data_IF_593305284800
#
_entry.id   IF_593305284800
#
_cell.length_a   1.000
_cell.length_b   1.000
_cell.length_c   1.000
_cell.angle_alpha   90.00
_cell.angle_beta   90.00
_cell.angle_gamma   90.00
#
_symmetry.space_group_name_H-M   'P 1'
#
loop_
_entity.id
_entity.type
_entity.pdbx_description
1 polymer ?
#
# COMPACT_ATOMS: atom_id res chain seq x y z
N UNK A 1 4.23 26.40 -6.54
CA UNK A 1 4.14 26.36 -8.04
C UNK A 1 5.03 24.84 -7.84
N UNK A 2 4.05 24.04 -8.17
CA UNK A 2 4.16 22.58 -8.29
C UNK A 2 5.20 22.41 -9.42
N UNK A 3 5.97 21.55 -9.64
CA UNK A 3 6.59 21.00 -10.72
C UNK A 3 5.68 19.69 -11.62
N UNK A 4 5.29 19.45 -12.88
CA UNK A 4 4.45 18.91 -13.59
C UNK A 4 5.13 17.58 -13.46
N UNK A 5 4.16 16.47 -12.68
CA UNK A 5 4.67 15.24 -13.04
C UNK A 5 4.27 14.56 -14.54
N UNK A 6 5.31 13.51 -15.10
CA UNK A 6 5.21 13.22 -15.98
C UNK A 6 4.99 11.61 -16.05
N UNK A 7 3.51 11.28 -16.63
CA UNK A 7 3.25 9.84 -16.21
C UNK A 7 2.69 9.74 -18.10
N UNK A 8 3.50 8.47 -18.61
CA UNK A 8 3.11 7.74 -20.07
C UNK A 8 3.58 9.00 -20.61
N UNK A 9 4.73 9.97 -20.82
CA UNK A 9 4.85 10.64 -21.54
C UNK A 9 4.07 12.14 -21.57
N UNK A 10 3.40 11.85 -20.69
CA UNK A 10 1.90 13.56 -20.27
C UNK A 10 2.36 14.11 -19.07
N UNK A 11 2.21 15.42 -19.43
CA UNK A 11 2.76 16.08 -17.77
C UNK A 11 1.17 16.43 -16.98
N UNK A 12 1.39 16.17 -15.47
CA UNK A 12 0.15 16.14 -14.54
C UNK A 12 0.57 17.05 -13.98
N UNK A 13 -0.15 17.95 -13.52
CA UNK A 13 -0.03 19.01 -12.23
C UNK A 13 0.18 18.66 -10.89
N UNK A 14 1.08 18.74 -10.14
CA UNK A 14 1.22 18.19 -8.84
C UNK A 14 0.25 18.49 -7.81
N UNK A 15 -0.52 17.82 -6.90
CA UNK A 15 -1.58 17.94 -6.37
C UNK A 15 -0.94 17.63 -4.73
N UNK A 16 -1.67 18.46 -3.87
CA UNK A 16 -1.49 18.05 -2.55
C UNK A 16 -1.77 16.89 -2.44
N UNK A 17 -1.33 16.15 -1.48
CA UNK A 17 -1.78 14.74 -1.08
C UNK A 17 -1.63 13.85 -2.31
N UNK A 18 -1.04 13.77 -3.73
CA UNK A 18 -0.83 12.83 -4.60
C UNK A 18 0.24 11.86 -3.85
N UNK A 19 0.08 10.59 -4.37
CA UNK A 19 0.71 9.43 -4.07
C UNK A 19 1.38 8.62 -5.18
N UNK A 20 2.51 8.24 -4.92
CA UNK A 20 3.08 7.60 -5.89
C UNK A 20 3.68 6.01 -5.03
N UNK A 21 3.46 5.39 -5.62
CA UNK A 21 3.45 3.96 -5.43
C UNK A 21 4.84 3.63 -6.33
N UNK A 22 6.01 3.32 -6.05
CA UNK A 22 7.38 3.84 -7.11
C UNK A 22 8.11 2.31 -7.57
N UNK A 23 7.78 1.46 -6.22
CA UNK A 23 8.37 0.53 -5.83
C UNK A 23 7.30 -0.68 -5.10
N UNK A 24 7.83 -1.87 -5.39
CA UNK A 24 7.07 -3.38 -4.38
C UNK A 24 8.00 -4.42 -4.40
N UNK A 25 7.66 -5.02 -3.52
CA UNK A 25 8.50 -6.11 -3.11
C UNK A 25 6.78 -7.27 -2.93
N UNK A 26 6.71 -8.10 -3.98
CA UNK A 26 5.52 -8.90 -3.58
C UNK A 26 5.48 -10.18 -3.42
N UNK A 27 5.20 -10.82 -1.94
CA UNK A 27 5.50 -11.72 -1.49
C UNK A 27 4.45 -13.17 -1.97
N UNK A 28 4.59 -12.90 -3.30
CA UNK A 28 3.51 -14.57 -4.14
C UNK A 28 5.04 -15.32 -5.41
N UNK A 29 4.53 -16.18 -4.68
CA UNK A 29 5.31 -17.21 -6.02
C UNK A 29 4.02 -16.81 -7.47
N UNK A 30 4.91 -17.13 -8.51
CA UNK A 30 4.03 -16.21 -9.60
C UNK A 30 2.96 -16.98 -10.20
N UNK A 31 2.48 -18.20 -9.94
CA UNK A 31 1.44 -18.40 -10.01
C UNK A 31 0.71 -18.71 -8.76
N UNK A 32 -0.91 -19.10 -8.82
CA UNK A 32 -2.33 -19.34 -7.80
C UNK A 32 -1.69 -18.89 -6.86
N UNK A 33 -1.74 -17.27 -5.97
CA UNK A 33 -1.72 -16.69 -5.50
C UNK A 33 -0.93 -17.60 -4.00
N UNK A 34 0.00 -18.34 -4.29
CA UNK A 34 1.14 -18.95 -3.23
C UNK A 34 1.72 -18.36 -2.80
N UNK A 35 1.89 -18.22 -1.00
CA UNK A 35 2.74 -17.29 -1.29
C UNK A 35 4.46 -18.28 -1.03
N UNK A 36 5.60 -17.28 -0.40
CA UNK A 36 6.75 -17.73 -0.69
C UNK A 36 7.43 -18.86 0.65
N UNK A 37 6.33 -18.93 1.34
CA UNK A 37 6.41 -20.14 2.38
C UNK A 37 8.09 -19.71 3.31
N UNK A 38 8.28 -17.99 3.25
CA UNK A 38 9.20 -17.97 4.36
C UNK A 38 9.00 -17.32 5.81
N UNK A 39 9.77 -17.69 6.50
CA UNK A 39 9.53 -17.18 7.73
C UNK A 39 9.26 -15.19 7.78
N UNK A 40 9.10 -14.89 9.02
CA UNK A 40 8.81 -13.60 9.01
C UNK A 40 9.92 -12.48 9.23
N UNK A 41 10.97 -13.14 9.37
CA UNK A 41 12.57 -12.77 9.76
C UNK A 41 12.94 -12.70 8.26
N UNK A 42 13.03 -14.12 7.75
CA UNK A 42 13.78 -14.13 6.28
C UNK A 42 12.78 -12.78 4.82
N UNK A 43 11.21 -12.96 5.18
CA UNK A 43 10.90 -11.83 4.72
C UNK A 43 11.34 -10.53 5.20
N UNK A 44 11.76 -9.85 6.53
CA UNK A 44 12.26 -8.84 6.54
C UNK A 44 13.49 -8.21 6.37
N UNK A 45 13.91 -9.83 5.93
CA UNK A 45 15.79 -9.75 5.72
C UNK A 45 16.06 -9.18 4.22
N UNK A 46 14.77 -9.51 3.34
CA UNK A 46 14.48 -9.15 2.13
C UNK A 46 13.82 -8.33 1.83
N UNK A 47 13.22 -7.51 2.72
CA UNK A 47 12.63 -6.37 2.66
C UNK A 47 13.97 -5.13 2.89
N UNK A 48 14.65 -5.65 3.58
CA UNK A 48 15.88 -4.75 3.72
C UNK A 48 17.04 -4.69 3.23
N UNK A 49 16.91 -6.31 2.39
CA UNK A 49 17.97 -6.21 1.37
C UNK A 49 17.36 -5.17 0.02
N UNK A 50 16.22 -5.77 -0.31
CA UNK A 50 16.06 -4.31 -1.52
C UNK A 50 15.26 -3.06 -1.10
N UNK A 51 15.25 -2.37 0.06
CA UNK A 51 15.41 -1.31 0.35
C UNK A 51 16.84 -1.10 0.25
N UNK A 52 17.49 -1.55 0.27
CA UNK A 52 19.45 -1.50 0.29
C UNK A 52 19.68 -1.22 -1.25
N UNK A 53 19.36 -2.30 -2.12
CA UNK A 53 19.38 -2.30 -3.49
C UNK A 53 18.62 -1.30 -4.32
N UNK A 54 17.51 -0.58 -4.10
CA UNK A 54 16.87 0.98 -4.19
C UNK A 54 17.77 1.86 -3.91
N UNK A 55 18.53 2.13 -2.74
CA UNK A 55 19.06 3.51 -2.19
C UNK A 55 18.64 3.79 -1.06
N UNK A 56 17.68 2.99 -0.59
CA UNK A 56 16.37 3.61 0.31
C UNK A 56 16.75 2.94 1.74
N UNK A 57 17.49 2.83 1.83
CA UNK A 57 18.39 1.90 3.25
C UNK A 57 18.17 3.45 4.46
N UNK A 58 17.84 3.15 5.27
CA UNK A 58 17.43 4.11 6.34
C UNK A 58 15.54 5.37 6.10
N UNK A 59 15.41 5.00 4.95
CA UNK A 59 14.36 6.40 4.52
C UNK A 59 12.96 5.94 4.89
N UNK A 60 13.00 4.71 4.66
CA UNK A 60 11.67 3.51 5.18
C UNK A 60 11.58 3.58 6.64
N UNK A 61 10.23 3.98 6.88
CA UNK A 61 10.01 3.94 8.40
C UNK A 61 9.13 2.68 8.71
N UNK A 62 8.24 3.46 9.44
CA UNK A 62 7.09 1.91 9.46
C UNK A 62 5.91 2.13 8.59
N UNK A 63 5.12 1.68 8.27
CA UNK A 63 3.63 1.18 7.04
C UNK A 63 2.55 0.81 7.90
N UNK A 64 1.48 0.70 7.17
CA UNK A 64 0.39 0.69 7.86
C UNK A 64 0.23 -1.80 7.19
N UNK A 65 0.07 -2.34 8.20
CA UNK A 65 -0.01 -3.65 8.17
C UNK A 65 -1.17 -4.60 8.17
N UNK A 66 -1.51 -5.49 7.88
CA UNK A 66 -2.99 -6.10 8.54
C UNK A 66 -2.88 -6.29 10.20
N UNK A 67 -3.87 -6.31 10.55
CA UNK A 67 -4.12 -6.39 12.17
C UNK A 67 -3.92 -7.92 12.58
N UNK A 68 -3.54 -8.95 11.63
CA UNK A 68 -3.90 -10.24 12.05
C UNK A 68 -2.05 -10.56 11.72
N UNK A 69 -1.04 -10.12 11.22
CA UNK A 69 0.45 -10.15 11.57
C UNK A 69 0.84 -9.56 13.64
N UNK A 70 -0.16 -8.73 13.78
CA UNK A 70 0.41 -8.60 15.51
C UNK A 70 -0.72 -9.62 16.56
N UNK A 71 -1.42 -10.70 15.67
CA UNK A 71 -1.89 -11.41 16.63
C UNK A 71 -0.86 -12.31 17.08
N UNK A 72 -1.07 -13.07 18.41
CA UNK A 72 0.17 -14.21 18.89
C UNK A 72 0.16 -15.17 18.02
N UNK A 73 0.82 -16.40 17.54
CA UNK A 73 1.18 -17.20 17.06
C UNK A 73 1.49 -18.72 17.98
N UNK A 74 2.92 -17.82 18.65
CA UNK A 74 3.59 -18.49 19.85
C UNK A 74 3.45 -18.10 21.15
N UNK A 75 3.03 -18.68 22.39
CA UNK A 75 3.18 -17.52 23.71
C UNK A 75 2.88 -16.37 23.32
N UNK A 76 4.24 -15.58 22.99
CA UNK A 76 4.37 -14.40 23.31
C UNK A 76 4.52 -13.11 21.64
N UNK A 77 5.13 -14.63 20.76
CA UNK A 77 5.26 -14.13 19.48
C UNK A 77 4.62 -13.27 18.55
N UNK A 78 5.05 -12.54 17.34
CA UNK A 78 3.84 -12.00 16.73
C UNK A 78 4.70 -11.96 15.11
N UNK A 79 3.88 -12.20 13.69
CA UNK A 79 4.79 -11.50 12.74
C UNK A 79 5.79 -10.51 13.14
N UNK A 80 4.48 -9.47 13.05
CA UNK A 80 5.22 -8.41 13.43
C UNK A 80 6.30 -8.15 14.31
N UNK A 81 6.37 -8.68 15.19
CA UNK A 81 7.95 -8.43 16.29
C UNK A 81 9.00 -9.08 16.14
N UNK A 82 8.84 -10.71 15.07
CA UNK A 82 9.72 -11.14 14.00
C UNK A 82 10.70 -10.35 13.53
N UNK A 83 9.85 -9.47 12.61
CA UNK A 83 10.39 -8.52 11.44
C UNK A 83 10.72 -7.49 12.11
N UNK A 84 10.18 -7.00 12.98
CA UNK A 84 10.43 -5.43 14.22
C UNK A 84 12.31 -5.87 14.47
N UNK A 85 12.36 -7.32 14.72
CA UNK A 85 14.14 -8.15 14.92
C UNK A 85 15.25 -7.34 14.30
N UNK A 86 14.12 -7.34 12.38
CA UNK A 86 15.27 -7.48 11.32
C UNK A 86 15.21 -5.36 11.35
N UNK A 87 14.49 -5.20 11.66
CA UNK A 87 14.66 -3.61 11.90
C UNK A 87 13.23 -2.90 10.61
N UNK A 88 12.19 -4.17 10.40
CA UNK A 88 10.97 -3.77 9.83
C UNK A 88 9.89 -3.52 10.76
N UNK A 89 9.09 -2.41 10.80
CA UNK A 89 8.46 -1.57 12.06
C UNK A 89 7.08 -1.58 10.88
N UNK A 90 5.97 -1.90 11.48
CA UNK A 90 4.43 -1.97 11.23
C UNK A 90 3.49 -1.26 12.40
N UNK A 91 2.83 -0.49 11.81
CA UNK A 91 1.30 -0.52 12.61
C UNK A 91 0.15 -0.91 12.36
N UNK A 92 -0.64 -1.35 12.91
CA UNK A 92 -1.92 -1.93 12.77
C UNK A 92 -2.56 -1.34 12.04
N UNK A 93 -3.64 -1.19 10.93
CA UNK A 93 -4.78 -1.08 10.68
C UNK A 93 -6.11 -0.82 11.39
N UNK A 94 -6.58 0.07 11.20
CA UNK A 94 -8.41 0.47 11.67
C UNK A 94 -8.69 -0.54 11.11
N UNK A 95 -9.31 -1.55 11.34
CA UNK A 95 -10.84 -2.97 11.23
C UNK A 95 -11.99 -2.21 12.03
N UNK A 96 -12.41 -1.47 12.37
CA UNK A 96 -13.66 -0.75 12.70
C UNK A 96 -14.35 -1.49 11.60
N UNK A 97 -15.74 -1.48 11.99
CA UNK A 97 -17.17 -1.61 11.20
C UNK A 97 -17.31 -0.56 10.08
N UNK A 98 -17.36 -1.13 8.79
CA UNK A 98 -17.36 0.03 6.97
C UNK A 98 -15.94 0.48 7.04
N UNK A 99 -14.73 0.58 7.69
CA UNK A 99 -13.59 0.40 7.41
C UNK A 99 -12.80 -0.30 6.12
N UNK A 100 -13.54 -1.27 5.80
CA UNK A 100 -12.95 -1.75 4.35
C UNK A 100 -13.93 -0.99 3.03
N UNK A 101 -14.94 -0.73 3.28
CA UNK A 101 -15.75 0.02 2.15
C UNK A 101 -15.51 1.48 2.02
N UNK A 102 -15.03 2.05 2.96
CA UNK A 102 -14.48 3.24 3.13
C UNK A 102 -12.95 3.57 2.47
N UNK A 103 -12.29 2.57 2.67
CA UNK A 103 -10.58 2.13 2.12
C UNK A 103 -10.79 1.97 0.35
N UNK A 104 -11.76 0.82 0.17
CA UNK A 104 -11.96 0.92 -1.64
C UNK A 104 -12.91 1.98 -2.19
N UNK A 105 -13.30 3.37 -1.38
CA UNK A 105 -13.90 4.11 -1.90
C UNK A 105 -13.20 5.36 -1.99
N UNK A 106 -12.36 5.32 -1.02
CA UNK A 106 -10.95 5.93 -0.95
C UNK A 106 -9.75 5.97 -2.32
N UNK A 107 -9.72 4.62 -2.49
CA UNK A 107 -8.89 4.01 -3.53
C UNK A 107 -9.83 4.38 -5.05
N UNK A 108 -10.77 4.56 -5.30
CA UNK A 108 -11.44 4.89 -6.29
C UNK A 108 -11.63 6.46 -6.23
N UNK A 109 -11.39 7.28 -5.39
CA UNK A 109 -11.27 8.68 -5.05
C UNK A 109 -9.94 9.03 -5.74
N UNK A 110 -8.49 8.07 -5.27
CA UNK A 110 -7.66 8.68 -5.46
C UNK A 110 -7.37 8.15 -7.47
N UNK A 111 -7.91 6.89 -7.76
CA UNK A 111 -7.68 6.49 -8.97
C UNK A 111 -8.41 7.68 -10.05
N UNK A 112 -9.60 8.50 -9.50
CA UNK A 112 -10.16 9.09 -10.68
C UNK A 112 -9.90 10.60 -10.25
N UNK A 113 -8.88 10.94 -9.00
CA UNK A 113 -8.31 11.98 -9.05
C UNK A 113 -6.77 11.89 -9.88
N UNK A 114 -6.14 10.82 -9.89
CA UNK A 114 -5.20 10.96 -10.87
C UNK A 114 -5.97 10.82 -12.45
N UNK A 115 -6.76 11.11 -12.82
CA UNK A 115 -7.08 11.40 -14.54
C UNK A 115 -6.67 12.66 -14.56
N UNK A 116 -6.51 13.15 -16.11
CA UNK A 116 -6.84 14.70 -16.40
C UNK A 116 -7.93 15.47 -16.58
N UNK A 117 -7.71 16.26 -16.05
CA UNK A 117 -8.74 17.33 -16.10
C UNK A 117 -8.82 17.77 -17.72
N UNK A 118 -9.90 17.67 -18.11
CA UNK A 118 -10.71 18.08 -19.38
C UNK A 118 -10.18 19.63 -19.89
N UNK A 119 -10.57 20.41 -18.69
CA UNK A 119 -11.15 21.64 -18.72
C UNK A 119 -9.78 22.53 -17.88
N UNK A 120 -8.79 21.98 -17.74
CA UNK A 120 -7.50 22.61 -16.67
C UNK A 120 -6.61 21.48 -15.52
N UNK A 121 -5.90 22.02 -14.88
CA UNK A 121 -5.40 21.51 -14.03
C UNK A 121 -6.18 20.61 -13.10
N UNK A 122 -5.40 19.16 -12.54
CA UNK A 122 -5.83 18.27 -11.31
C UNK A 122 -6.22 19.24 -10.35
N UNK A 123 -7.25 18.99 -9.56
CA UNK A 123 -7.70 19.46 -8.45
C UNK A 123 -7.45 18.60 -7.43
N UNK A 124 -7.68 17.19 -7.52
CA UNK A 124 -7.97 16.24 -6.64
C UNK A 124 -6.84 15.20 -6.30
N UNK A 125 -5.94 14.96 -5.26
CA UNK A 125 -5.09 14.14 -5.00
C UNK A 125 -5.26 12.88 -5.73
N UNK A 126 -4.19 12.15 -6.29
CA UNK A 126 -4.35 11.02 -7.25
C UNK A 126 -3.09 10.25 -6.58
N UNK A 127 -3.48 8.75 -7.29
CA UNK A 127 -2.54 7.89 -6.90
C UNK A 127 -1.79 7.74 -8.25
N UNK A 128 -0.62 7.30 -8.00
CA UNK A 128 0.65 7.08 -9.74
C UNK A 128 1.43 5.95 -9.30
N UNK A 129 1.34 5.21 -10.04
CA UNK A 129 1.98 3.67 -9.88
C UNK A 129 3.08 3.20 -11.27
N UNK A 130 4.32 3.29 -10.66
CA UNK A 130 5.40 3.11 -11.52
C UNK A 130 4.94 1.58 -11.86
N UNK A 131 5.97 1.56 -13.33
CA UNK A 131 5.89 0.32 -13.99
C UNK A 131 6.59 -0.75 -13.59
N UNK A 132 7.63 -0.64 -12.46
CA UNK A 132 8.21 -1.71 -11.92
C UNK A 132 7.30 -2.53 -11.05
N UNK A 133 6.19 -1.88 -10.26
CA UNK A 133 5.23 -2.13 -9.90
C UNK A 133 4.26 -3.65 -10.34
N UNK A 134 4.71 -4.27 -10.79
CA UNK A 134 4.44 -5.29 -12.06
C UNK A 134 3.08 -5.50 -11.54
N UNK A 135 2.93 -6.32 -10.03
CA UNK A 135 1.96 -7.45 -9.31
C UNK A 135 0.76 -6.45 -9.21
N UNK A 136 0.78 -5.05 -8.68
CA UNK A 136 0.00 -3.86 -8.30
C UNK A 136 -1.06 -3.83 -9.82
N UNK A 137 0.02 -3.30 -10.74
CA UNK A 137 -0.21 -3.19 -12.02
C UNK A 137 -1.19 -4.31 -12.75
N UNK A 138 -0.88 -5.83 -12.35
CA UNK A 138 -1.44 -6.84 -13.05
C UNK A 138 -3.02 -7.10 -11.98
N UNK A 139 -2.72 -7.12 -11.01
CA UNK A 139 -4.13 -7.03 -10.17
C UNK A 139 -4.71 -6.28 -9.75
N UNK A 140 -4.68 -4.93 -9.75
CA UNK A 140 -6.14 -4.20 -9.01
C UNK A 140 -6.39 -3.60 -9.98
N UNK A 141 -6.59 -3.61 -11.17
CA UNK A 141 -7.32 -3.16 -12.25
C UNK A 141 -8.38 -4.23 -12.40
N UNK A 142 -8.03 -5.82 -12.22
CA UNK A 142 -8.71 -6.66 -12.34
C UNK A 142 -9.68 -6.91 -10.84
N UNK A 143 -9.52 -6.29 -10.39
CA UNK A 143 -10.50 -6.95 -8.88
C UNK A 143 -11.93 -6.67 -9.17
N UNK A 144 -12.40 -8.04 -9.13
CA UNK A 144 -14.19 -7.92 -9.18
C UNK A 144 -14.83 -7.30 -7.92
N UNK A 145 -16.14 -6.78 -8.21
CA UNK A 145 -16.43 -6.49 -7.12
C UNK A 145 -17.27 -7.58 -6.33
N UNK A 146 -17.57 -7.82 -4.97
CA UNK A 146 -18.15 -8.39 -4.20
C UNK A 146 -19.89 -8.72 -5.02
N UNK A 147 -20.19 -9.68 -4.79
CA UNK A 147 -21.62 -10.18 -5.76
C UNK A 147 -22.67 -9.46 -4.65
N UNK A 148 -22.97 -9.53 -3.33
CA UNK A 148 -23.41 -9.00 -2.01
C UNK A 148 -22.97 -7.66 -1.48
N UNK A 149 -22.44 -7.27 -1.79
CA UNK A 149 -21.75 -5.90 -2.16
C UNK A 149 -20.98 -5.06 -3.13
N UNK A 150 -21.53 -4.47 -3.69
CA UNK A 150 -21.44 -3.78 -5.06
C UNK A 150 -20.03 -2.75 -4.43
N UNK A 151 -19.84 -2.19 -2.82
CA UNK A 151 -19.07 -1.37 -2.61
C UNK A 151 -17.71 -1.65 -1.93
N UNK A 152 -17.99 -3.35 -2.44
CA UNK A 152 -16.66 -3.84 -1.81
C UNK A 152 -15.97 -4.32 -3.22
N UNK A 153 -14.91 -5.53 -2.94
CA UNK A 153 -14.16 -6.04 -3.16
C UNK A 153 -14.32 -7.79 -3.38
N UNK A 154 -14.49 -8.53 -4.24
CA UNK A 154 -14.29 -10.01 -3.49
C UNK A 154 -13.12 -10.38 -3.51
N UNK A 155 -13.45 -10.96 -2.14
CA UNK A 155 -11.96 -11.15 -1.56
C UNK A 155 -11.28 -12.95 -1.74
N UNK A 156 -11.78 -13.34 -2.50
CA UNK A 156 -11.51 -14.88 -3.15
C UNK A 156 -10.62 -15.09 -4.05
N UNK A 157 -10.36 -13.76 -4.41
CA UNK A 157 -9.80 -13.56 -5.53
C UNK A 157 -8.14 -12.55 -4.79
N UNK A 158 -6.80 -12.44 -5.69
CA UNK A 158 -5.58 -11.72 -5.51
C UNK A 158 -5.62 -10.53 -5.25
N UNK A 159 -6.36 -10.08 -4.08
CA UNK A 159 -6.48 -8.62 -3.92
C UNK A 159 -5.25 -7.82 -2.72
N UNK A 160 -4.11 -8.59 -2.67
CA UNK A 160 -3.25 -8.60 -1.67
C UNK A 160 -2.11 -6.70 -2.40
N UNK A 161 -2.40 -6.39 -3.12
CA UNK A 161 -1.99 -5.58 -3.38
C UNK A 161 -3.15 -4.24 -3.57
N UNK A 162 -4.10 -4.54 -3.89
CA UNK A 162 -5.52 -3.65 -3.26
C UNK A 162 -5.62 -3.41 -1.85
N UNK A 163 -5.06 -4.25 -1.44
CA UNK A 163 -5.35 -4.24 0.25
C UNK A 163 -4.33 -3.41 0.61
N UNK A 164 -2.72 -3.86 0.09
CA UNK A 164 -1.95 -2.82 0.49
C UNK A 164 -2.48 -1.35 0.40
N UNK A 165 -2.64 -1.10 -0.52
CA UNK A 165 -3.09 0.63 -1.32
C UNK A 165 -4.16 1.02 -0.48
N UNK A 166 -5.28 -0.09 -0.12
CA UNK A 166 -6.35 0.75 1.05
C UNK A 166 -5.98 1.03 2.45
N UNK A 167 -4.42 -0.04 3.29
CA UNK A 167 -3.99 0.07 4.43
C UNK A 167 -3.28 1.39 4.14
N UNK A 168 -2.50 1.55 3.30
CA UNK A 168 -1.73 2.96 2.97
C UNK A 168 -2.89 4.05 2.93
N UNK A 169 -3.96 4.30 2.66
CA UNK A 169 -4.67 5.41 2.44
C UNK A 169 -4.98 5.66 3.44
N UNK A 170 -5.44 4.76 3.95
CA UNK A 170 -6.28 5.06 5.51
C UNK A 170 -5.49 5.05 6.80
N UNK A 171 -4.11 5.14 6.19
CA UNK A 171 -3.04 5.10 7.49
C UNK A 171 -2.99 6.67 7.48
N UNK A 172 -3.41 7.14 8.51
CA UNK A 172 -3.25 8.54 9.10
C UNK A 172 -1.62 8.33 10.22
N UNK A 173 -0.98 8.90 9.33
CA UNK A 173 0.34 8.90 10.11
C UNK A 173 0.01 10.06 11.34
N UNK A 174 -0.48 9.08 12.74
CA UNK A 174 -0.95 9.84 14.16
C UNK A 174 0.53 10.86 13.88
N UNK A 175 0.14 12.49 13.80
CA UNK A 175 0.69 13.22 13.66
C UNK A 175 2.15 13.13 14.20
N UNK A 176 2.96 13.52 13.76
CA UNK A 176 4.41 13.99 14.95
C UNK A 176 4.49 15.09 16.06
N UNK A 177 2.80 15.64 16.05
CA UNK A 177 2.87 16.94 16.66
C UNK A 177 2.52 17.00 18.10
N UNK A 178 3.04 15.40 18.77
CA UNK A 178 3.73 15.52 20.11
C UNK A 178 4.87 15.43 20.95
N UNK A 179 5.55 15.58 20.08
CA UNK A 179 7.25 15.91 20.93
C UNK A 179 6.92 17.63 21.13
N UNK A 180 6.67 17.67 22.29
CA UNK A 180 6.73 19.05 22.94
C UNK A 180 8.43 18.29 23.33
N UNK A 181 8.97 19.54 22.69
CA UNK A 181 10.65 19.89 23.51
C UNK A 181 10.61 20.33 24.72
#
# INVERSE_FOLDING_TARGET
NGNPITVFGKQYGEVKGDMFLFDEYYGCQTEDNKGLNMTAQEIAAQIKLHEKEMGMRGRIKRGPADSAIFSKYDGKKTVAGDMKKEGVYWDAVDKSSGSRIQGWQQIRNYLTGALPNPNGPREKAGIFICDRCRDTRRTVPCLPRDDKNLDDVNSEVEDHAGDMIRYRLRWTRRSITQRKW
#
